data_IF_930800765325
#
_entry.id   IF_930800765325
#
_cell.length_a   1.000
_cell.length_b   1.000
_cell.length_c   1.000
_cell.angle_alpha   90.00
_cell.angle_beta   90.00
_cell.angle_gamma   90.00
#
_symmetry.space_group_name_H-M   'P 1'
#
loop_
_entity.id
_entity.type
_entity.pdbx_description
1 polymer ?
#
# COMPACT_ATOMS: atom_id res chain seq x y z
N UNK A 1 -8.78 75.46 -9.25
CA UNK A 1 -8.21 74.12 -9.63
C UNK A 1 -9.14 72.83 -10.10
N UNK A 2 -9.08 72.46 -11.14
CA UNK A 2 -10.45 71.67 -11.49
C UNK A 2 -9.48 69.89 -11.63
N UNK A 3 -10.18 68.86 -11.32
CA UNK A 3 -9.41 67.64 -10.65
C UNK A 3 -10.13 66.89 -12.62
N UNK A 4 -9.13 66.62 -12.90
CA UNK A 4 -8.78 66.05 -13.78
C UNK A 4 -8.97 64.27 -13.76
N UNK A 5 -9.59 63.75 -12.82
CA UNK A 5 -9.37 62.36 -12.00
C UNK A 5 -10.36 61.19 -12.95
N UNK A 6 -11.31 61.60 -13.70
CA UNK A 6 -12.00 60.76 -14.01
C UNK A 6 -11.49 59.94 -15.13
N UNK A 7 -10.76 60.22 -15.60
CA UNK A 7 -10.19 59.93 -17.01
C UNK A 7 -8.86 59.02 -16.74
N UNK A 8 -8.59 58.80 -15.84
CA UNK A 8 -7.74 57.83 -15.19
C UNK A 8 -8.11 56.22 -14.80
N UNK A 9 -9.25 56.12 -14.24
CA UNK A 9 -9.80 55.27 -13.35
C UNK A 9 -10.65 54.51 -14.39
N UNK A 10 -11.04 55.02 -15.56
CA UNK A 10 -11.58 54.16 -16.65
C UNK A 10 -10.72 53.80 -17.51
N UNK A 11 -9.18 54.22 -17.80
CA UNK A 11 -8.22 53.29 -18.67
C UNK A 11 -7.53 52.05 -17.38
N UNK A 12 -7.87 52.08 -16.45
CA UNK A 12 -7.13 51.02 -15.38
C UNK A 12 -8.09 49.73 -15.49
N UNK A 13 -9.61 49.98 -15.03
CA UNK A 13 -10.60 49.29 -15.44
C UNK A 13 -10.83 48.29 -16.79
N UNK A 14 -10.27 48.99 -17.83
CA UNK A 14 -10.13 48.23 -19.46
C UNK A 14 -9.07 47.73 -19.63
N UNK A 15 -7.50 48.05 -18.91
CA UNK A 15 -6.62 47.06 -18.82
C UNK A 15 -6.65 45.65 -17.85
N UNK A 16 -7.30 45.55 -16.83
CA UNK A 16 -7.88 44.14 -15.98
C UNK A 16 -8.48 43.41 -17.04
N UNK A 17 -9.56 43.76 -17.85
CA UNK A 17 -10.09 43.12 -18.26
C UNK A 17 -9.63 42.37 -19.07
N UNK A 18 -8.35 42.70 -19.94
CA UNK A 18 -7.81 42.34 -21.12
C UNK A 18 -6.79 41.01 -20.49
N UNK A 19 -6.57 41.18 -19.47
CA UNK A 19 -5.72 39.74 -18.52
C UNK A 19 -5.97 39.04 -18.11
N UNK A 20 -7.71 38.85 -18.18
CA UNK A 20 -8.41 37.81 -17.35
C UNK A 20 -8.55 36.92 -18.86
N UNK A 21 -8.36 37.07 -20.02
CA UNK A 21 -8.14 36.15 -21.11
C UNK A 21 -7.32 35.09 -21.63
N UNK A 22 -6.30 34.35 -20.81
CA UNK A 22 -5.92 33.78 -21.08
C UNK A 22 -6.43 32.63 -21.67
N UNK A 23 -6.02 31.80 -22.80
CA UNK A 23 -6.92 30.18 -22.89
C UNK A 23 -6.03 29.41 -21.99
N UNK A 24 -7.10 28.42 -21.23
CA UNK A 24 -6.27 27.51 -20.40
C UNK A 24 -5.23 26.70 -21.16
N UNK A 25 -3.46 26.76 -20.43
CA UNK A 25 -2.51 26.18 -20.75
C UNK A 25 -3.46 24.99 -21.07
N UNK A 26 -2.66 24.29 -22.25
CA UNK A 26 -3.35 22.69 -22.38
C UNK A 26 -2.64 21.71 -21.16
N UNK A 27 -3.93 21.51 -20.34
CA UNK A 27 -3.74 20.26 -19.32
C UNK A 27 -4.34 19.00 -19.18
N UNK A 28 -4.11 18.67 -21.19
CA UNK A 28 -4.61 16.93 -21.08
C UNK A 28 -3.44 16.19 -20.56
N UNK A 29 -2.11 16.26 -20.45
CA UNK A 29 -0.77 15.06 -20.25
C UNK A 29 -1.26 14.95 -18.45
N UNK A 30 -1.52 16.21 -17.80
CA UNK A 30 -1.14 16.54 -16.38
C UNK A 30 -2.44 15.74 -15.94
N UNK A 31 -3.55 15.31 -16.20
CA UNK A 31 -4.45 14.41 -16.37
C UNK A 31 -4.29 12.64 -15.99
N UNK A 32 -3.68 12.69 -17.43
CA UNK A 32 -3.17 11.07 -18.12
C UNK A 32 -2.19 10.84 -16.64
N UNK A 33 -1.28 11.46 -16.69
CA UNK A 33 -0.05 11.07 -15.91
C UNK A 33 -0.53 11.01 -14.70
N UNK A 34 -1.85 11.71 -13.55
CA UNK A 34 -1.75 11.56 -12.48
C UNK A 34 -2.76 10.20 -12.50
N UNK A 35 -3.22 10.14 -13.62
CA UNK A 35 -4.30 9.06 -13.38
C UNK A 35 -3.39 6.96 -13.71
N UNK A 36 -2.14 7.89 -14.36
CA UNK A 36 -0.75 6.73 -14.62
C UNK A 36 -0.37 6.23 -13.39
N UNK A 37 0.03 7.39 -12.89
CA UNK A 37 0.81 7.59 -11.16
C UNK A 37 0.07 6.58 -10.03
N UNK A 38 -1.63 7.06 -10.17
CA UNK A 38 -2.25 6.30 -9.31
C UNK A 38 -2.79 4.85 -9.71
N UNK A 39 -2.58 4.60 -11.02
CA UNK A 39 -2.47 3.29 -10.93
C UNK A 39 -1.17 2.37 -10.76
N UNK A 40 -0.50 3.24 -10.99
CA UNK A 40 1.01 2.17 -10.40
C UNK A 40 1.32 2.02 -9.19
N UNK A 41 1.03 3.05 -8.37
CA UNK A 41 0.68 3.01 -6.79
C UNK A 41 0.02 2.41 -6.38
N UNK A 42 -1.54 1.93 -6.86
CA UNK A 42 -2.38 1.12 -6.58
C UNK A 42 -1.76 -0.60 -6.63
N UNK A 43 -1.36 -0.52 -8.06
CA UNK A 43 -0.62 -1.73 -8.48
C UNK A 43 0.42 -2.01 -7.51
N UNK A 44 1.71 -1.26 -6.52
CA UNK A 44 2.74 -1.09 -6.35
C UNK A 44 2.21 -2.06 -4.51
N UNK A 45 0.86 -1.60 -3.87
CA UNK A 45 0.49 -1.74 -3.08
C UNK A 45 -0.10 -3.39 -3.28
N UNK A 46 -1.06 -3.53 -4.60
CA UNK A 46 -1.40 -4.93 -4.26
C UNK A 46 -0.36 -6.04 -4.71
N UNK A 47 0.54 -5.47 -4.91
CA UNK A 47 1.96 -6.78 -5.62
C UNK A 47 2.82 -6.49 -4.48
N UNK A 48 2.66 -6.16 -3.23
CA UNK A 48 3.57 -6.16 -2.39
C UNK A 48 3.29 -7.16 -1.20
N UNK A 49 4.07 -8.13 -1.14
CA UNK A 49 4.05 -9.73 -0.74
C UNK A 49 3.38 -9.16 0.62
N UNK A 50 3.11 -9.97 1.71
CA UNK A 50 3.38 -9.77 3.14
C UNK A 50 4.48 -9.69 3.37
N UNK A 51 4.79 -8.68 4.61
CA UNK A 51 5.86 -8.49 4.99
C UNK A 51 5.48 -9.05 6.78
N UNK A 52 6.09 -10.13 7.26
CA UNK A 52 6.05 -10.03 8.52
C UNK A 52 6.54 -9.62 9.81
N UNK A 53 7.42 -8.18 8.97
CA UNK A 53 7.97 -7.45 9.45
C UNK A 53 9.22 -8.03 9.90
N UNK A 54 9.25 -8.71 11.48
CA UNK A 54 10.50 -8.96 11.52
C UNK A 54 10.98 -10.45 11.15
N UNK A 55 11.91 -10.64 9.98
CA UNK A 55 12.38 -11.70 9.55
C UNK A 55 13.38 -12.26 10.54
N UNK A 56 14.02 -11.84 10.53
CA UNK A 56 15.05 -12.44 11.86
C UNK A 56 14.44 -13.05 13.15
N UNK A 57 13.58 -12.06 13.79
CA UNK A 57 12.46 -13.28 14.83
C UNK A 57 12.09 -13.99 14.69
N UNK A 58 11.83 -14.38 13.21
CA UNK A 58 11.28 -15.86 12.94
C UNK A 58 11.78 -16.61 12.83
N UNK A 59 13.11 -16.57 11.94
CA UNK A 59 14.12 -17.48 11.53
C UNK A 59 15.14 -18.02 12.92
N UNK A 60 15.15 -17.01 13.86
CA UNK A 60 16.00 -17.20 15.74
C UNK A 60 14.53 -18.68 16.19
N UNK A 61 13.22 -17.70 15.85
CA UNK A 61 12.38 -18.65 17.00
C UNK A 61 12.52 -20.17 15.45
N UNK A 62 12.71 -20.11 14.44
CA UNK A 62 12.14 -21.74 13.87
C UNK A 62 13.76 -22.36 14.58
N UNK A 63 14.64 -21.62 14.59
CA UNK A 63 16.12 -22.60 14.77
C UNK A 63 15.75 -23.10 15.97
N UNK A 64 15.49 -21.70 17.02
CA UNK A 64 15.63 -22.17 18.84
C UNK A 64 14.08 -23.78 18.72
N UNK A 65 13.46 -23.44 18.09
CA UNK A 65 12.05 -24.78 17.83
C UNK A 65 12.21 -26.18 17.58
N UNK A 66 13.17 -26.11 16.25
CA UNK A 66 13.54 -26.85 15.56
C UNK A 66 14.30 -27.53 16.35
N UNK A 67 15.81 -27.08 17.20
CA UNK A 67 16.48 -27.21 18.06
C UNK A 67 15.75 -28.27 19.33
N UNK A 68 15.28 -28.00 19.76
CA UNK A 68 14.08 -28.31 20.85
C UNK A 68 13.59 -29.43 20.37
N UNK A 69 13.07 -29.95 19.10
CA UNK A 69 12.44 -31.11 18.93
C UNK A 69 11.25 -31.04 18.70
N UNK A 70 10.51 -30.23 19.76
CA UNK A 70 9.34 -30.13 19.92
C UNK A 70 8.15 -30.23 19.38
N UNK A 71 7.02 -31.29 19.36
CA UNK A 71 6.18 -30.82 18.48
C UNK A 71 5.18 -29.51 18.41
N UNK A 72 4.88 -29.06 17.18
CA UNK A 72 4.66 -27.60 17.04
C UNK A 72 2.85 -28.29 17.24
N UNK A 73 2.15 -26.69 17.08
CA UNK A 73 1.00 -27.16 17.00
C UNK A 73 0.14 -27.41 16.05
N UNK A 74 -0.80 -28.49 16.41
CA UNK A 74 -0.99 -29.39 15.20
C UNK A 74 -2.07 -28.89 14.68
N UNK A 75 -2.97 -28.15 15.60
CA UNK A 75 -4.56 -27.58 14.72
C UNK A 75 -4.57 -26.52 14.04
N UNK A 76 -5.12 -26.34 13.14
CA UNK A 76 -4.77 -24.77 12.31
C UNK A 76 -5.57 -23.65 13.03
N UNK A 77 -5.42 -22.68 12.13
CA UNK A 77 -6.82 -21.17 13.21
C UNK A 77 -7.83 -21.51 12.62
N UNK A 78 -8.55 -20.60 13.61
CA UNK A 78 -10.34 -20.93 12.52
C UNK A 78 -10.12 -20.01 11.31
N UNK A 79 -11.04 -20.82 10.90
CA UNK A 79 -10.90 -20.17 9.42
C UNK A 79 -9.98 -20.72 8.41
N UNK A 80 -9.18 -21.72 8.71
CA UNK A 80 -8.06 -22.12 7.88
C UNK A 80 -8.91 -22.87 6.54
N UNK A 81 -8.40 -22.64 5.67
CA UNK A 81 -9.41 -23.14 4.22
C UNK A 81 -8.62 -24.36 3.69
N UNK A 82 -8.91 -24.74 2.71
CA UNK A 82 -8.58 -26.00 1.45
C UNK A 82 -7.40 -25.35 0.90
N UNK A 83 -6.21 -25.29 0.71
CA UNK A 83 -4.73 -25.02 -0.36
C UNK A 83 -4.38 -23.64 0.54
N UNK A 84 -4.67 -23.43 1.82
CA UNK A 84 -3.72 -22.63 2.07
C UNK A 84 -2.56 -22.98 2.82
N UNK A 85 -1.63 -22.12 2.13
CA UNK A 85 0.02 -21.90 3.10
C UNK A 85 -0.42 -20.99 4.07
N UNK A 86 1.29 -20.56 4.91
CA UNK A 86 1.31 -19.84 5.95
C UNK A 86 1.50 -18.26 5.46
N UNK A 87 1.60 -18.25 3.95
CA UNK A 87 1.48 -16.97 3.73
C UNK A 87 -0.06 -16.24 3.58
N UNK A 88 -1.36 -17.05 3.62
CA UNK A 88 -2.43 -16.74 4.20
C UNK A 88 -2.81 -16.18 5.48
N UNK A 89 -1.90 -16.19 6.14
CA UNK A 89 -2.39 -15.83 7.78
C UNK A 89 -1.70 -14.31 8.12
N UNK A 90 -1.36 -13.57 6.96
CA UNK A 90 -0.96 -12.35 7.22
C UNK A 90 -1.54 -11.14 8.38
N UNK A 91 -2.90 -11.31 8.67
CA UNK A 91 -3.40 -11.52 10.23
C UNK A 91 -2.84 -11.57 11.39
N UNK A 92 -1.88 -12.40 11.64
CA UNK A 92 -1.39 -13.09 12.49
C UNK A 92 -0.22 -13.33 12.32
N UNK A 93 0.89 -12.89 13.26
CA UNK A 93 2.47 -13.12 12.86
C UNK A 93 2.60 -14.42 13.97
N UNK A 94 2.07 -14.83 14.25
CA UNK A 94 1.80 -16.02 15.59
C UNK A 94 1.31 -17.23 14.78
N UNK A 95 0.39 -16.76 14.17
CA UNK A 95 -0.58 -18.23 13.07
C UNK A 95 0.50 -18.29 12.19
N UNK A 96 1.17 -17.48 11.84
CA UNK A 96 2.61 -17.38 10.60
C UNK A 96 3.28 -18.20 11.27
N UNK A 97 4.30 -17.78 12.00
CA UNK A 97 5.50 -18.27 12.89
C UNK A 97 5.04 -19.92 12.87
N UNK A 98 3.81 -20.28 13.93
CA UNK A 98 3.74 -21.29 13.95
C UNK A 98 3.38 -22.30 12.83
N UNK A 99 2.84 -21.35 11.51
CA UNK A 99 2.69 -22.52 10.07
C UNK A 99 3.94 -22.75 9.88
N UNK A 100 5.30 -21.80 9.88
CA UNK A 100 5.90 -22.39 9.69
C UNK A 100 7.29 -23.47 10.14
N UNK A 101 6.87 -23.11 11.41
CA UNK A 101 7.32 -24.45 12.57
C UNK A 101 6.51 -25.42 11.71
N UNK A 102 5.56 -25.78 11.95
CA UNK A 102 4.86 -26.84 11.34
C UNK A 102 5.32 -27.51 9.87
N UNK A 103 5.45 -26.61 8.79
CA UNK A 103 5.80 -27.00 7.87
C UNK A 103 7.41 -27.13 7.86
N UNK A 104 8.22 -26.74 8.22
CA UNK A 104 9.40 -27.10 8.58
C UNK A 104 9.71 -28.55 9.40
N UNK A 105 9.00 -28.53 10.37
CA UNK A 105 9.06 -29.77 11.39
C UNK A 105 8.07 -31.32 10.43
N UNK A 106 7.31 -30.87 9.51
CA UNK A 106 6.36 -32.25 8.72
C UNK A 106 6.42 -32.16 7.57
N UNK A 107 6.97 -31.04 7.11
CA UNK A 107 6.88 -31.15 5.39
C UNK A 107 5.86 -30.84 4.50
N UNK A 108 4.78 -30.71 5.46
CA UNK A 108 3.34 -30.45 4.78
C UNK A 108 2.80 -29.27 5.61
N UNK A 109 1.88 -28.38 4.94
CA UNK A 109 1.06 -27.49 5.54
C UNK A 109 -0.48 -28.29 6.58
N UNK A 110 -0.75 -27.53 8.01
CA UNK A 110 -1.94 -28.42 8.22
C UNK A 110 -3.07 -28.42 7.59
N UNK A 111 -3.32 -29.99 7.63
CA UNK A 111 -4.51 -30.71 6.94
C UNK A 111 -5.59 -29.56 7.40
N UNK A 112 -6.74 -29.40 6.73
CA UNK A 112 -7.88 -29.44 6.96
C UNK A 112 -8.72 -29.74 7.21
N UNK A 113 -9.67 -29.56 8.53
CA UNK A 113 -10.20 -30.56 9.52
C UNK A 113 -11.29 -31.02 8.60
#
# INVERSE_FOLDING_TARGET
MRSRFPSLLLLMVGLTILFSFQPPAVFADEEEDMEALQRALNQQVLDRPFDPGDRAAVDKYLEESLKKGVKPVESPPPGWRPGWTCANLTYSFRWYRNCLYYHHYYGYYWPYP
#
